data_IF_340458467013
#
_entry.id   IF_340458467013
#
_cell.length_a   1.000
_cell.length_b   1.000
_cell.length_c   1.000
_cell.angle_alpha   90.00
_cell.angle_beta   90.00
_cell.angle_gamma   90.00
#
_symmetry.space_group_name_H-M   'P 1'
#
loop_
_entity.id
_entity.type
_entity.pdbx_description
1 polymer ?
#
# COMPACT_ATOMS: atom_id res chain seq x y z
N UNK A 1 -17.08 44.15 -16.94
CA UNK A 1 -16.42 43.43 -17.57
C UNK A 1 -15.36 43.47 -17.97
N UNK A 2 -14.01 42.96 -16.90
CA UNK A 2 -12.66 43.21 -17.19
C UNK A 2 -12.15 41.79 -17.30
N UNK A 3 -12.90 41.70 -19.03
CA UNK A 3 -11.87 39.80 -19.67
C UNK A 3 -10.79 40.21 -20.14
N UNK A 4 -9.95 40.11 -19.09
CA UNK A 4 -8.62 39.56 -18.25
C UNK A 4 -8.38 38.82 -19.56
N UNK A 5 -6.90 38.67 -20.32
CA UNK A 5 -6.67 37.81 -20.98
C UNK A 5 -6.39 36.16 -20.69
N UNK A 6 -6.86 34.97 -20.27
CA UNK A 6 -6.89 34.42 -19.68
C UNK A 6 -5.47 33.69 -19.57
N UNK A 7 -4.36 33.41 -18.41
CA UNK A 7 -3.20 32.82 -18.81
C UNK A 7 -2.77 31.58 -19.53
N UNK A 8 -1.61 31.29 -19.78
CA UNK A 8 -1.08 30.20 -20.57
C UNK A 8 -1.93 29.16 -20.27
N UNK A 9 -2.33 28.80 -19.78
CA UNK A 9 -3.74 27.32 -19.31
C UNK A 9 -4.84 27.59 -18.91
N UNK A 10 -5.70 29.29 -19.75
CA UNK A 10 -6.56 29.45 -19.00
C UNK A 10 -7.33 29.63 -17.56
N UNK A 11 -5.69 30.11 -16.84
CA UNK A 11 -6.28 30.60 -15.87
C UNK A 11 -7.55 31.24 -15.81
N UNK A 12 -8.35 31.56 -14.49
CA UNK A 12 -9.24 32.64 -13.81
C UNK A 12 -8.14 33.90 -13.21
N UNK A 13 -8.67 34.47 -12.96
CA UNK A 13 -8.05 35.72 -12.12
C UNK A 13 -7.62 35.63 -10.87
N UNK A 14 -8.63 34.43 -9.64
CA UNK A 14 -8.97 33.59 -8.72
C UNK A 14 -7.57 32.94 -8.73
N UNK A 15 -7.71 31.93 -9.71
CA UNK A 15 -6.90 30.82 -9.70
C UNK A 15 -5.13 31.59 -9.91
N UNK A 16 -4.85 32.21 -10.30
CA UNK A 16 -3.19 33.30 -10.78
C UNK A 16 -2.83 33.75 -9.32
N UNK A 17 -4.35 33.77 -8.75
CA UNK A 17 -3.89 35.16 -7.56
C UNK A 17 -3.86 33.77 -6.38
N UNK A 18 -4.58 32.43 -6.39
CA UNK A 18 -4.29 31.23 -5.42
C UNK A 18 -2.85 30.74 -5.45
N UNK A 19 -2.09 30.96 -6.94
CA UNK A 19 -0.95 30.04 -7.11
C UNK A 19 0.39 31.31 -6.45
N UNK A 20 -0.04 32.49 -6.93
CA UNK A 20 1.12 33.33 -6.56
C UNK A 20 0.81 34.75 -5.67
N UNK A 21 -0.33 35.06 -5.14
CA UNK A 21 -1.26 36.13 -4.89
C UNK A 21 -1.44 36.00 -3.52
N UNK A 22 -1.88 37.19 -2.46
CA UNK A 22 -1.73 37.63 -1.12
C UNK A 22 -3.08 37.06 -0.75
N UNK A 23 -3.22 36.65 0.30
CA UNK A 23 -4.78 36.20 1.35
C UNK A 23 -5.62 37.26 0.81
N UNK A 24 -4.92 38.41 0.92
CA UNK A 24 -5.94 39.68 0.65
C UNK A 24 -6.79 40.02 -0.72
N UNK A 25 -5.85 39.64 -1.55
CA UNK A 25 -6.43 39.61 -2.81
C UNK A 25 -7.15 38.25 -3.06
N UNK A 26 -6.76 37.40 -3.20
CA UNK A 26 -8.00 36.17 -2.89
C UNK A 26 -8.60 36.62 -2.22
N UNK A 27 -9.04 37.33 -0.91
CA UNK A 27 -10.32 37.55 -0.36
C UNK A 27 -11.08 38.73 -1.05
N UNK A 28 -10.03 39.48 -2.14
CA UNK A 28 -11.45 40.18 -3.04
C UNK A 28 -12.24 39.85 -3.69
N UNK A 29 -11.54 38.71 -4.33
CA UNK A 29 -12.05 37.87 -5.42
C UNK A 29 -12.92 36.95 -4.97
N UNK A 30 -12.92 36.37 -3.82
CA UNK A 30 -13.97 35.98 -2.68
C UNK A 30 -15.10 36.71 -2.73
N UNK A 31 -14.75 38.26 -2.54
CA UNK A 31 -16.48 39.09 -2.63
C UNK A 31 -17.32 38.77 -3.53
N UNK A 32 -16.99 37.95 -5.01
CA UNK A 32 -18.12 37.64 -6.10
C UNK A 32 -17.56 36.26 -6.63
N UNK A 33 -18.45 35.27 -5.40
CA UNK A 33 -18.41 34.10 -5.43
C UNK A 33 -18.44 33.00 -6.63
N UNK A 34 -18.79 33.69 -7.48
CA UNK A 34 -19.11 33.04 -8.76
C UNK A 34 -17.83 33.03 -9.51
N UNK A 35 -16.82 33.67 -8.93
CA UNK A 35 -14.91 33.33 -9.29
C UNK A 35 -14.81 31.88 -8.97
N UNK A 36 -15.51 31.17 -8.10
CA UNK A 36 -15.09 29.84 -7.31
C UNK A 36 -15.34 28.76 -8.66
N UNK A 37 -16.20 28.86 -9.23
CA UNK A 37 -16.77 27.73 -10.14
C UNK A 37 -16.10 27.73 -11.85
N UNK A 38 -15.07 28.45 -11.15
CA UNK A 38 -14.18 28.79 -13.04
C UNK A 38 -13.34 27.54 -12.67
N UNK A 39 -13.30 27.12 -14.66
CA UNK A 39 -11.91 26.08 -14.75
C UNK A 39 -10.74 26.53 -16.06
N UNK A 40 -9.53 26.07 -15.35
CA UNK A 40 -8.85 25.98 -16.55
C UNK A 40 -8.94 24.89 -17.43
N UNK A 41 -7.87 25.11 -18.47
CA UNK A 41 -7.58 24.18 -19.85
C UNK A 41 -7.65 22.86 -19.54
N UNK A 42 -7.05 22.35 -17.93
CA UNK A 42 -7.33 21.24 -17.59
C UNK A 42 -8.35 20.56 -16.75
N UNK A 43 -9.35 21.46 -16.89
CA UNK A 43 -10.25 21.48 -16.19
C UNK A 43 -10.76 21.43 -14.41
N UNK A 44 -9.21 22.24 -14.04
CA UNK A 44 -9.22 22.24 -12.68
C UNK A 44 -9.90 23.12 -11.97
N UNK A 45 -10.15 23.61 -10.78
CA UNK A 45 -10.92 24.27 -10.34
C UNK A 45 -9.85 25.27 -9.21
N UNK A 46 -10.00 26.19 -8.45
CA UNK A 46 -8.92 26.82 -7.44
C UNK A 46 -8.92 25.93 -6.54
N UNK A 47 -9.45 24.66 -6.08
CA UNK A 47 -9.20 23.83 -5.13
C UNK A 47 -8.08 22.93 -5.39
N UNK A 48 -8.14 22.92 -6.48
CA UNK A 48 -7.27 22.22 -7.46
C UNK A 48 -5.58 22.59 -6.82
N UNK A 49 -5.81 23.71 -7.08
CA UNK A 49 -4.34 24.79 -6.86
C UNK A 49 -3.95 25.07 -6.11
N UNK A 50 -4.95 25.46 -4.96
CA UNK A 50 -4.74 25.55 -3.60
C UNK A 50 -4.51 24.58 -2.77
N UNK A 51 -3.72 23.12 -3.07
CA UNK A 51 -3.59 22.00 -2.03
C UNK A 51 -2.30 22.37 -1.46
N UNK A 52 -1.06 22.88 -2.67
CA UNK A 52 -0.01 23.41 -2.07
C UNK A 52 0.00 24.50 -0.77
N UNK A 53 -1.05 25.42 -0.56
CA UNK A 53 -1.33 25.93 -0.24
C UNK A 53 -2.09 25.90 1.47
N UNK A 54 -2.22 25.17 2.09
CA UNK A 54 -3.48 24.62 3.22
C UNK A 54 -4.35 25.73 3.94
N UNK A 55 -3.43 27.17 4.09
CA UNK A 55 -4.01 28.75 4.48
C UNK A 55 -4.89 29.00 3.47
N UNK A 56 -4.91 28.90 1.95
CA UNK A 56 -6.06 29.49 1.09
C UNK A 56 -6.45 28.35 0.56
N UNK A 57 -6.36 27.09 0.82
CA UNK A 57 -7.68 26.27 0.97
C UNK A 57 -8.38 26.24 1.97
N UNK A 58 -7.57 26.46 3.12
CA UNK A 58 -8.68 26.53 4.37
C UNK A 58 -9.95 28.16 3.97
N UNK A 59 -9.29 29.12 3.76
CA UNK A 59 -9.75 30.35 3.01
C UNK A 59 -11.02 29.82 2.10
N UNK A 60 -10.53 29.27 1.25
CA UNK A 60 -11.76 28.97 -0.11
C UNK A 60 -12.44 28.07 0.36
N UNK A 61 -12.42 27.25 1.14
CA UNK A 61 -13.15 26.38 1.73
C UNK A 61 -14.42 26.76 3.32
N UNK A 62 -13.60 27.96 4.12
CA UNK A 62 -15.05 28.85 5.04
C UNK A 62 -15.94 29.63 3.72
N UNK A 63 -15.05 30.11 2.77
CA UNK A 63 -15.88 30.90 1.80
C UNK A 63 -17.15 30.33 1.11
N UNK A 64 -16.83 28.93 0.99
CA UNK A 64 -17.36 28.00 -0.23
C UNK A 64 -18.77 27.74 0.88
N UNK A 65 -18.57 27.01 2.18
CA UNK A 65 -19.41 26.60 2.95
C UNK A 65 -20.59 27.73 3.25
N UNK A 66 -20.75 28.63 2.81
CA UNK A 66 -21.90 29.95 3.03
C UNK A 66 -22.77 29.70 1.53
N UNK A 67 -22.47 28.67 0.55
CA UNK A 67 -22.69 29.19 -0.86
C UNK A 67 -23.50 27.44 -1.22
N UNK A 68 -23.05 26.30 -0.15
CA UNK A 68 -23.37 24.88 -0.99
C UNK A 68 -22.91 24.70 -1.99
N UNK A 69 -21.80 25.51 -2.64
CA UNK A 69 -21.29 24.55 -4.09
C UNK A 69 -20.64 23.19 -3.69
N UNK A 70 -20.19 22.59 -4.81
CA UNK A 70 -19.21 21.06 -4.75
C UNK A 70 -17.98 21.42 -5.04
N UNK A 71 -17.22 22.79 -5.46
CA UNK A 71 -15.82 22.70 -6.43
C UNK A 71 -14.81 22.47 -6.10
N UNK A 72 -14.65 21.68 -4.60
CA UNK A 72 -13.60 20.74 -4.16
C UNK A 72 -13.41 19.10 -4.04
N UNK A 73 -14.71 19.33 -4.51
CA UNK A 73 -15.35 17.69 -5.31
C UNK A 73 -15.17 17.20 -7.02
N UNK A 74 -15.14 18.93 -7.56
CA UNK A 74 -15.38 18.65 -9.10
C UNK A 74 -14.07 17.99 -9.37
N UNK A 75 -14.03 16.90 -10.43
CA UNK A 75 -13.03 16.26 -10.98
C UNK A 75 -12.12 17.47 -12.18
N UNK A 76 -10.81 17.19 -12.46
CA UNK A 76 -10.29 17.69 -13.51
C UNK A 76 -10.68 17.02 -14.85
N UNK A 77 -9.78 17.75 -16.32
CA UNK A 77 -9.83 16.53 -17.37
C UNK A 77 -9.56 15.15 -16.90
N UNK A 78 -9.20 14.63 -15.91
CA UNK A 78 -8.74 13.16 -15.95
C UNK A 78 -9.50 11.94 -15.13
N UNK A 79 -10.46 12.91 -14.49
CA UNK A 79 -11.21 12.71 -13.31
C UNK A 79 -10.30 12.90 -12.41
N UNK A 80 -9.00 13.23 -11.61
CA UNK A 80 -8.84 13.74 -10.34
C UNK A 80 -9.42 14.99 -9.42
N UNK A 81 -9.70 14.49 -8.22
CA UNK A 81 -9.96 15.44 -7.33
C UNK A 81 -9.17 16.42 -6.71
N UNK A 82 -9.28 17.47 -5.92
CA UNK A 82 -8.66 17.77 -5.75
C UNK A 82 -7.57 17.55 -4.31
N UNK A 83 -8.84 16.39 -3.80
CA UNK A 83 -8.03 15.31 -2.63
C UNK A 83 -7.07 14.29 -3.15
N UNK A 84 -6.96 14.01 -4.85
CA UNK A 84 -6.49 13.09 -5.69
C UNK A 84 -4.73 14.08 -5.66
N UNK A 85 -4.89 15.24 -5.66
CA UNK A 85 -3.82 16.29 -6.11
C UNK A 85 -3.00 16.15 -4.76
N UNK A 86 -3.86 16.43 -3.87
CA UNK A 86 -3.26 16.67 -2.55
C UNK A 86 -2.25 15.35 -1.63
N UNK A 87 -2.82 14.36 -2.15
CA UNK A 87 -2.36 12.91 -2.07
C UNK A 87 -1.43 12.73 -3.04
N UNK A 88 -1.02 13.20 -4.05
CA UNK A 88 -0.18 13.10 -4.61
C UNK A 88 1.45 13.87 -4.67
N UNK A 89 0.76 14.93 -4.45
CA UNK A 89 1.89 16.06 -3.58
C UNK A 89 2.50 16.06 -2.15
N UNK A 90 2.20 14.83 -1.33
CA UNK A 90 2.54 14.57 0.26
C UNK A 90 1.89 15.81 0.58
N UNK A 91 0.51 16.62 0.85
CA UNK A 91 -0.05 17.49 0.97
C UNK A 91 -0.70 17.01 2.54
N UNK A 92 -0.08 16.02 3.33
CA UNK A 92 -0.78 16.00 4.71
C UNK A 92 -1.77 17.06 5.14
N UNK A 93 -1.72 17.78 5.17
CA UNK A 93 -2.46 19.16 6.19
C UNK A 93 -3.75 19.76 4.95
N UNK A 94 -3.27 19.22 3.71
CA UNK A 94 -4.44 19.40 2.62
C UNK A 94 -5.57 18.55 2.48
N UNK A 95 -5.16 17.33 2.61
CA UNK A 95 -5.71 16.42 2.59
C UNK A 95 -6.62 16.43 4.00
N UNK A 96 -5.94 16.45 5.33
CA UNK A 96 -6.83 16.67 6.75
C UNK A 96 -8.00 17.36 6.43
N UNK A 97 -7.55 18.44 5.96
CA UNK A 97 -8.48 19.98 5.73
C UNK A 97 -9.53 19.38 4.16
N UNK A 98 -9.24 18.97 3.68
CA UNK A 98 -10.43 18.46 2.37
C UNK A 98 -11.21 17.17 3.24
N UNK A 99 -10.78 16.40 3.65
CA UNK A 99 -11.27 15.12 4.10
C UNK A 99 -12.37 15.42 5.34
N UNK A 100 -11.98 16.86 6.05
CA UNK A 100 -13.09 17.34 7.81
C UNK A 100 -14.19 18.20 6.70
N UNK A 101 -13.58 18.33 5.93
CA UNK A 101 -14.44 19.37 5.01
C UNK A 101 -15.70 18.73 3.74
N UNK A 102 -15.62 17.73 3.95
CA UNK A 102 -16.51 16.51 3.52
C UNK A 102 -15.86 15.89 2.08
N UNK A 103 -14.73 16.22 1.69
CA UNK A 103 -14.72 15.68 0.43
C UNK A 103 -14.58 14.37 -0.46
N UNK A 104 -15.35 14.13 -1.13
CA UNK A 104 -15.57 12.64 -1.34
C UNK A 104 -14.28 12.18 -1.40
N UNK A 105 -13.80 10.88 -0.93
CA UNK A 105 -12.72 10.09 -1.27
C UNK A 105 -12.64 8.48 -2.30
N UNK A 106 -13.74 9.34 -2.66
CA UNK A 106 -13.97 7.86 -3.86
C UNK A 106 -13.75 8.52 -5.05
N UNK A 107 -12.90 7.83 -5.62
CA UNK A 107 -13.05 7.97 -7.16
C UNK A 107 -13.50 6.35 -7.75
N UNK A 108 -14.32 6.59 -9.02
CA UNK A 108 -14.97 5.60 -9.58
C UNK A 108 -15.35 4.20 -8.28
N UNK A 109 -15.61 4.27 -7.37
CA UNK A 109 -15.88 3.65 -6.14
C UNK A 109 -14.46 3.10 -5.12
N UNK A 110 -13.67 3.83 -5.56
CA UNK A 110 -12.05 3.14 -4.79
C UNK A 110 -11.53 4.33 -4.33
N UNK A 111 -10.33 4.01 -3.76
CA UNK A 111 -9.41 5.37 -2.73
C UNK A 111 -8.30 5.16 -3.49
N UNK A 112 -8.47 5.94 -4.87
CA UNK A 112 -7.31 6.43 -5.73
C UNK A 112 -6.61 7.33 -5.40
N UNK A 113 -6.98 7.63 -4.51
CA UNK A 113 -6.05 9.02 -4.00
C UNK A 113 -4.78 8.07 -3.08
N UNK A 114 -5.27 7.34 -2.32
CA UNK A 114 -4.30 6.68 -1.30
C UNK A 114 -3.52 5.75 -2.29
N UNK A 115 -3.76 5.48 -3.50
CA UNK A 115 -2.91 4.57 -4.59
C UNK A 115 -1.88 5.61 -4.88
N UNK A 116 -2.20 7.50 -5.23
CA UNK A 116 -1.49 7.95 -5.62
C UNK A 116 -0.24 8.70 -4.58
N UNK A 117 -0.95 8.82 -3.80
CA UNK A 117 -0.19 9.14 -2.52
C UNK A 117 0.95 7.64 -1.68
N UNK A 118 0.60 6.68 -2.38
CA UNK A 118 1.73 5.37 -2.19
C UNK A 118 2.63 5.07 -3.49
N UNK A 119 2.08 5.61 -4.86
CA UNK A 119 3.33 5.81 -6.25
C UNK A 119 3.80 6.48 -6.19
N UNK A 120 3.60 8.01 -4.90
CA UNK A 120 4.54 9.18 -4.88
C UNK A 120 5.39 9.20 -3.66
N UNK A 121 5.13 8.21 -2.76
CA UNK A 121 5.81 7.60 -1.58
C UNK A 121 5.67 8.61 -0.41
N UNK A 122 4.90 8.78 -0.07
CA UNK A 122 3.81 9.53 1.14
C UNK A 122 3.00 8.74 1.46
N UNK A 123 3.41 7.56 2.35
CA UNK A 123 2.89 6.60 3.06
C UNK A 123 2.50 7.60 4.53
N UNK A 124 2.73 8.67 4.94
CA UNK A 124 2.49 9.63 6.30
C UNK A 124 0.99 10.15 5.58
N UNK A 125 0.72 10.14 4.34
CA UNK A 125 -0.29 10.89 3.98
C UNK A 125 -0.87 9.73 3.89
N UNK A 126 -1.20 8.31 3.46
CA UNK A 126 -1.69 7.24 3.03
C UNK A 126 -2.44 7.05 4.83
N UNK A 127 -1.81 6.94 5.64
CA UNK A 127 -1.88 6.20 7.39
C UNK A 127 -2.43 7.30 7.86
N UNK A 128 -2.49 8.82 7.46
CA UNK A 128 -3.05 9.91 8.36
C UNK A 128 -4.32 9.82 7.52
N UNK A 129 -4.56 9.76 6.25
CA UNK A 129 -6.11 9.28 5.38
C UNK A 129 -6.96 8.44 5.86
N UNK A 130 -6.19 7.44 5.75
CA UNK A 130 -7.06 6.07 6.43
C UNK A 130 -7.63 5.99 8.13
N UNK A 131 -6.81 6.86 8.90
CA UNK A 131 -6.95 7.13 10.18
C UNK A 131 -8.18 7.81 10.21
N UNK A 132 -8.38 8.91 9.51
CA UNK A 132 -9.33 10.28 9.31
C UNK A 132 -10.65 9.54 9.05
N UNK A 133 -10.47 8.44 8.09
CA UNK A 133 -11.73 8.26 7.00
C UNK A 133 -12.22 6.70 8.27
N UNK A 134 -11.85 6.44 9.19
CA UNK A 134 -11.87 5.74 9.85
C UNK A 134 -12.62 5.98 11.21
N UNK A 135 -12.01 7.02 11.75
CA UNK A 135 -12.75 7.98 12.80
C UNK A 135 -13.74 8.83 12.31
N UNK A 136 -13.79 8.91 11.02
CA UNK A 136 -15.10 9.90 10.67
C UNK A 136 -16.08 8.98 10.13
N UNK A 137 -16.20 7.71 10.29
CA UNK A 137 -16.95 6.62 10.06
C UNK A 137 -17.38 6.67 8.51
N UNK A 138 -16.46 7.66 7.57
CA UNK A 138 -16.69 7.97 6.05
C UNK A 138 -16.61 6.69 4.95
N UNK A 139 -15.69 5.78 5.74
CA UNK A 139 -15.64 4.42 4.99
C UNK A 139 -15.31 3.26 6.34
N UNK A 140 -16.34 2.13 5.73
CA UNK A 140 -16.10 1.05 6.88
C UNK A 140 -14.82 0.74 7.03
N UNK A 141 -14.61 -0.07 8.24
CA UNK A 141 -12.81 -0.74 8.44
C UNK A 141 -13.03 -1.91 7.46
N UNK A 142 -14.30 -2.94 6.54
CA UNK A 142 -14.38 -3.87 5.91
C UNK A 142 -14.25 -3.50 4.05
N UNK A 143 -14.66 -2.24 4.25
CA UNK A 143 -14.68 -1.84 3.07
C UNK A 143 -12.96 -0.90 2.99
N UNK A 144 -12.69 -0.12 3.70
CA UNK A 144 -10.74 0.34 3.76
C UNK A 144 -10.01 -1.32 3.43
N UNK A 145 -10.47 -2.70 4.25
CA UNK A 145 -9.84 -3.52 4.57
C UNK A 145 -9.64 -3.95 2.55
N UNK A 146 -10.99 -4.23 1.79
CA UNK A 146 -10.72 -4.26 0.83
C UNK A 146 -10.36 -3.54 -0.11
N UNK A 147 -9.87 -1.98 -0.29
CA UNK A 147 -9.48 -1.40 -0.63
C UNK A 147 -7.78 -2.11 -0.45
N UNK A 148 -7.45 -2.13 0.98
CA UNK A 148 -5.87 -2.27 1.32
C UNK A 148 -5.55 -3.52 0.33
N UNK A 149 -6.25 -4.55 0.74
CA UNK A 149 -6.29 -5.81 -0.56
C UNK A 149 -5.96 -5.97 -2.10
N UNK A 150 -7.16 -4.65 -2.32
CA UNK A 150 -6.98 -4.92 -3.90
C UNK A 150 -5.87 -3.84 -4.18
N UNK A 151 -5.12 -3.13 -3.17
CA UNK A 151 -3.68 -2.04 -3.18
C UNK A 151 -2.47 -3.06 -3.51
N UNK A 152 -2.88 -4.06 -2.63
CA UNK A 152 -1.81 -5.56 -2.80
C UNK A 152 -1.87 -6.38 -3.81
N UNK A 153 -2.35 -6.55 -4.47
CA UNK A 153 -2.75 -7.55 -5.39
C UNK A 153 -2.21 -6.98 -6.54
N UNK A 154 -2.83 -5.17 -6.87
CA UNK A 154 -2.16 -4.47 -7.84
C UNK A 154 -0.52 -4.74 -7.58
N UNK A 155 -0.09 -4.57 -6.49
CA UNK A 155 1.51 -4.50 -5.93
C UNK A 155 2.17 -6.11 -6.53
N UNK A 156 1.55 -7.14 -6.38
CA UNK A 156 2.52 -8.75 -6.36
C UNK A 156 3.43 -8.61 -7.26
N UNK A 157 3.38 -8.11 -8.63
CA UNK A 157 4.02 -8.19 -9.96
C UNK A 157 5.79 -7.66 -9.56
N UNK A 158 5.72 -6.68 -8.34
CA UNK A 158 7.22 -5.97 -8.36
C UNK A 158 7.10 -5.52 -6.62
N UNK A 159 6.66 -5.77 -5.75
CA UNK A 159 6.88 -6.02 -4.02
C UNK A 159 8.43 -5.24 -3.95
N UNK A 160 8.18 -3.84 -3.80
CA UNK A 160 9.67 -3.71 -3.36
C UNK A 160 9.76 -3.86 -1.75
N UNK A 161 11.64 -4.86 -1.18
CA UNK A 161 11.12 -5.78 0.06
C UNK A 161 10.90 -4.65 1.36
N UNK A 162 11.14 -3.23 0.85
CA UNK A 162 10.79 -1.94 2.05
C UNK A 162 9.09 -2.04 2.11
N UNK A 163 8.61 -2.31 1.30
CA UNK A 163 6.72 -1.87 1.24
C UNK A 163 6.15 -2.92 2.05
N UNK A 164 6.02 -4.28 2.57
CA UNK A 164 5.30 -5.10 3.41
C UNK A 164 5.44 -4.17 4.74
N UNK A 165 6.59 -3.99 5.24
CA UNK A 165 6.14 -3.36 6.76
C UNK A 165 5.43 -1.85 6.51
N UNK A 166 5.74 -0.78 5.91
CA UNK A 166 4.72 0.32 5.53
C UNK A 166 3.41 -0.23 5.68
N UNK A 167 2.99 -1.35 4.29
CA UNK A 167 1.85 -1.11 3.97
C UNK A 167 0.78 -2.26 5.67
N UNK A 168 1.66 -3.15 6.22
CA UNK A 168 0.98 -3.45 7.55
C UNK A 168 1.06 -2.65 8.35
N UNK A 169 1.51 -1.43 8.84
CA UNK A 169 1.03 -0.24 9.61
C UNK A 169 0.66 0.68 8.51
N UNK A 170 -0.47 0.44 7.44
CA UNK A 170 -1.30 1.11 7.08
C UNK A 170 -2.65 0.07 8.06
N UNK A 171 -2.29 -1.21 7.92
CA UNK A 171 -3.22 -1.71 8.57
C UNK A 171 -3.82 -3.25 8.15
N UNK A 172 -3.09 -3.57 6.71
CA UNK A 172 -3.53 -4.73 5.63
C UNK A 172 -3.29 -5.83 6.53
N UNK A 173 -4.06 -6.23 6.53
CA UNK A 173 -4.54 -7.59 6.58
C UNK A 173 -3.77 -8.98 6.54
N UNK A 174 -2.20 -9.08 7.24
CA UNK A 174 -1.83 -9.85 7.23
C UNK A 174 -2.18 -11.62 7.31
N UNK A 175 -3.05 -11.86 7.13
CA UNK A 175 -3.91 -12.61 6.77
C UNK A 175 -4.42 -12.99 5.76
N UNK A 176 -4.61 -11.90 4.91
CA UNK A 176 -5.26 -11.88 3.69
C UNK A 176 -5.18 -13.03 2.91
N UNK A 177 -6.20 -13.49 1.85
CA UNK A 177 -5.56 -14.24 0.57
C UNK A 177 -6.08 -13.86 -0.50
N UNK A 178 -5.62 -13.85 -1.48
CA UNK A 178 -5.45 -13.67 -3.24
C UNK A 178 -6.28 -14.25 -3.84
N UNK A 179 -6.65 -13.79 -4.84
CA UNK A 179 -8.11 -14.88 -6.03
C UNK A 179 -7.41 -16.71 -5.95
N UNK A 180 -5.88 -16.59 -5.87
CA UNK A 180 -5.42 -18.07 -6.30
C UNK A 180 -5.53 -18.77 -5.25
N UNK A 181 -5.65 -18.59 -3.87
CA UNK A 181 -5.97 -18.54 -2.60
C UNK A 181 -4.63 -18.66 -1.64
N UNK A 182 -3.80 -17.95 -2.42
CA UNK A 182 -2.19 -17.60 -1.87
C UNK A 182 -2.42 -16.48 -0.41
N UNK A 183 -1.54 -16.86 0.44
CA UNK A 183 -1.01 -15.77 1.41
C UNK A 183 0.29 -14.90 0.91
N UNK A 184 -0.04 -13.53 1.95
CA UNK A 184 1.21 -13.07 1.75
C UNK A 184 2.51 -13.32 1.47
N UNK A 185 2.86 -14.79 2.60
CA UNK A 185 4.08 -15.57 2.46
C UNK A 185 4.22 -15.83 1.21
N UNK A 186 3.36 -16.95 0.39
CA UNK A 186 3.70 -17.21 -0.99
C UNK A 186 4.36 -16.52 -1.86
N UNK A 187 4.46 -15.31 -1.93
CA UNK A 187 4.35 -13.51 -2.60
C UNK A 187 5.71 -12.98 -1.97
N UNK A 188 6.01 -13.69 -1.21
CA UNK A 188 7.26 -13.17 -0.18
C UNK A 188 8.85 -12.76 -1.71
N UNK A 189 9.00 -11.84 -1.61
CA UNK A 189 10.12 -11.89 -2.94
C UNK A 189 11.55 -12.41 -2.09
N UNK A 190 11.59 -12.27 -0.79
CA UNK A 190 13.02 -12.27 -0.55
C UNK A 190 12.72 -12.75 1.66
N UNK A 191 13.94 -12.42 1.99
CA UNK A 191 13.69 -12.56 3.24
C UNK A 191 13.05 -11.68 4.92
N UNK A 192 13.72 -10.53 3.98
CA UNK A 192 13.57 -9.58 4.77
C UNK A 192 11.69 -9.43 5.03
N UNK A 193 11.08 -9.54 3.59
CA UNK A 193 9.29 -9.75 3.39
C UNK A 193 9.02 -10.63 4.49
N UNK A 194 9.74 -12.11 4.90
CA UNK A 194 8.88 -13.10 5.69
C UNK A 194 9.59 -12.15 6.97
N UNK A 195 10.80 -11.76 7.25
CA UNK A 195 10.79 -11.38 8.82
C UNK A 195 10.12 -10.22 9.16
N UNK A 196 9.15 -9.07 8.06
CA UNK A 196 8.28 -8.36 8.77
C UNK A 196 7.03 -9.24 8.93
N UNK A 197 6.55 -10.21 7.97
CA UNK A 197 5.16 -10.68 8.00
C UNK A 197 5.13 -11.63 9.42
N UNK A 198 6.46 -12.40 9.76
CA UNK A 198 6.45 -12.88 11.08
C UNK A 198 6.51 -12.07 12.16
N UNK A 199 7.32 -10.73 12.27
CA UNK A 199 7.43 -9.68 13.10
C UNK A 199 5.69 -9.12 13.50
N UNK A 200 5.38 -9.19 12.62
CA UNK A 200 3.44 -8.70 12.43
C UNK A 200 2.45 -9.94 13.50
N UNK A 201 2.97 -11.10 13.65
CA UNK A 201 2.53 -12.10 13.96
C UNK A 201 1.86 -12.65 12.87
N UNK A 202 2.08 -13.22 11.89
CA UNK A 202 1.52 -14.22 10.71
C UNK A 202 1.51 -15.51 11.51
N UNK A 203 0.64 -16.73 11.01
CA UNK A 203 0.76 -17.65 11.97
C UNK A 203 0.47 -18.87 10.47
N UNK A 204 0.21 -18.73 9.55
CA UNK A 204 -0.35 -19.41 8.61
C UNK A 204 0.57 -20.09 8.00
N UNK A 205 1.92 -20.58 7.95
CA UNK A 205 3.13 -20.53 7.57
C UNK A 205 2.69 -21.50 6.40
N UNK A 206 1.72 -23.16 6.82
CA UNK A 206 2.11 -24.45 6.07
C UNK A 206 0.50 -23.99 5.33
N UNK A 207 0.07 -22.91 5.51
CA UNK A 207 -1.15 -22.78 4.48
C UNK A 207 -1.32 -23.18 2.81
N UNK A 208 -1.88 -23.69 2.21
CA UNK A 208 -1.78 -24.19 0.53
C UNK A 208 -2.68 -23.35 0.30
N UNK A 209 -2.04 -22.64 -1.19
CA UNK A 209 -2.86 -22.70 -2.28
C UNK A 209 -4.08 -23.38 -2.86
N UNK A 210 -4.99 -22.69 -3.89
CA UNK A 210 -5.59 -23.17 -4.22
C UNK A 210 -5.61 -24.68 -5.25
N UNK A 211 -3.80 -24.94 -5.43
CA UNK A 211 -3.41 -26.06 -6.20
C UNK A 211 -3.01 -26.87 -4.77
N UNK A 212 -3.12 -26.67 -3.54
CA UNK A 212 -2.26 -26.85 -2.52
C UNK A 212 -0.67 -27.18 -2.64
N UNK A 213 -0.59 -25.81 -2.97
CA UNK A 213 1.03 -25.60 -2.96
C UNK A 213 1.07 -24.45 -1.55
N UNK A 214 2.05 -24.68 -0.39
CA UNK A 214 3.02 -24.14 0.42
C UNK A 214 3.87 -23.07 -0.40
N UNK A 215 3.99 -22.07 0.97
CA UNK A 215 4.54 -21.21 0.71
C UNK A 215 6.12 -21.56 0.52
N UNK A 216 6.30 -22.59 0.91
CA UNK A 216 7.57 -23.56 0.88
C UNK A 216 7.96 -24.09 -0.83
N UNK A 217 6.89 -24.67 -1.15
CA UNK A 217 6.70 -24.92 -2.49
C UNK A 217 7.03 -24.11 -3.50
N UNK A 218 6.47 -22.88 -3.13
CA UNK A 218 6.37 -21.87 -4.39
C UNK A 218 7.67 -21.04 -4.57
N UNK A 219 8.90 -20.98 -3.34
CA UNK A 219 10.18 -20.48 -3.09
C UNK A 219 11.35 -20.77 -3.94
N UNK A 220 10.70 -22.22 -5.00
CA UNK A 220 11.79 -22.71 -5.98
C UNK A 220 11.85 -21.88 -7.54
N UNK A 221 13.11 -22.02 -8.10
CA UNK A 221 14.19 -22.41 -7.91
C UNK A 221 15.29 -21.58 -6.34
N UNK A 222 14.48 -21.06 -6.05
CA UNK A 222 15.75 -19.84 -5.52
C UNK A 222 16.04 -20.52 -4.15
N UNK A 223 17.03 -21.08 -3.79
CA UNK A 223 17.61 -21.70 -2.87
C UNK A 223 18.15 -20.70 -1.68
N UNK A 224 17.65 -19.39 -1.83
CA UNK A 224 17.94 -18.02 -1.13
C UNK A 224 17.59 -18.24 0.18
N UNK A 225 17.91 -17.14 0.98
CA UNK A 225 17.26 -17.34 2.34
C UNK A 225 15.94 -17.48 3.15
N UNK A 226 15.27 -17.21 2.25
CA UNK A 226 13.72 -17.40 1.89
C UNK A 226 13.61 -19.08 2.89
N UNK A 227 14.16 -20.18 1.84
CA UNK A 227 13.68 -21.24 2.56
C UNK A 227 14.25 -21.68 3.99
N UNK A 228 15.44 -21.74 4.00
CA UNK A 228 15.99 -21.55 5.35
C UNK A 228 15.41 -20.95 6.39
N UNK A 229 14.85 -19.40 6.18
CA UNK A 229 14.13 -18.57 6.66
C UNK A 229 12.87 -19.16 7.52
N UNK A 230 12.04 -19.60 6.80
CA UNK A 230 10.62 -20.29 6.77
C UNK A 230 10.55 -21.86 7.66
N UNK A 231 12.64 -22.55 7.01
CA UNK A 231 12.52 -23.36 8.10
C UNK A 231 12.44 -23.70 9.26
N UNK A 232 13.23 -22.38 9.70
CA UNK A 232 13.58 -22.19 10.90
C UNK A 232 12.68 -21.65 12.12
N UNK A 233 11.50 -21.27 11.35
CA UNK A 233 10.50 -20.85 12.03
C UNK A 233 9.18 -22.07 11.94
N UNK A 234 9.93 -22.95 11.04
CA UNK A 234 9.14 -24.79 12.12
C UNK A 234 8.35 -24.68 10.87
N UNK A 235 8.55 -24.57 9.51
CA UNK A 235 7.64 -24.96 8.36
C UNK A 235 7.92 -26.56 8.01
N UNK A 236 6.05 -27.02 8.13
CA UNK A 236 6.65 -28.64 7.63
C UNK A 236 7.07 -28.59 6.63
N UNK A 237 8.24 -29.26 6.26
CA UNK A 237 9.05 -29.56 4.68
C UNK A 237 8.28 -30.75 4.35
N UNK A 238 7.55 -31.21 4.84
CA UNK A 238 6.42 -33.09 4.78
C UNK A 238 4.99 -32.38 4.16
N UNK A 239 4.31 -31.43 4.51
CA UNK A 239 2.85 -30.90 3.98
C UNK A 239 2.82 -31.33 2.97
N UNK A 240 2.01 -32.70 2.56
CA UNK A 240 1.36 -33.42 1.78
C UNK A 240 0.08 -32.74 1.42
N UNK A 241 -0.02 -32.07 0.09
CA UNK A 241 -1.26 -31.99 -0.34
C UNK A 241 -1.85 -32.96 -1.70
N UNK A 242 -2.99 -33.08 -2.03
CA UNK A 242 -3.44 -33.84 -3.20
C UNK A 242 -3.00 -34.13 -4.10
N UNK A 243 -2.15 -33.01 -4.27
CA UNK A 243 -1.06 -32.54 -5.78
C UNK A 243 0.28 -33.09 -5.84
N UNK A 244 1.08 -33.60 -5.00
CA UNK A 244 1.90 -33.58 -5.18
C UNK A 244 3.48 -34.47 -4.90
N UNK A 245 2.64 -35.85 -4.42
CA UNK A 245 3.76 -37.31 -3.93
C UNK A 245 4.84 -37.26 -4.56
N UNK A 246 5.59 -36.54 -5.85
CA UNK A 246 6.05 -36.47 -7.23
C UNK A 246 7.15 -34.92 -6.73
N UNK A 247 6.79 -34.08 -5.74
CA UNK A 247 8.34 -33.17 -5.96
C UNK A 247 8.54 -33.60 -4.46
N UNK A 248 8.59 -33.84 -3.55
CA UNK A 248 9.16 -34.49 -2.56
C UNK A 248 10.65 -34.73 -2.52
N UNK A 249 10.94 -35.69 -3.73
CA UNK A 249 12.23 -35.81 -4.54
C UNK A 249 13.35 -34.82 -3.79
N UNK A 250 12.88 -33.79 -4.67
CA UNK A 250 13.72 -32.49 -5.06
C UNK A 250 13.85 -31.46 -3.70
N UNK A 251 13.34 -31.65 -2.63
CA UNK A 251 13.38 -31.23 -1.10
C UNK A 251 14.07 -31.82 -0.58
N UNK A 252 13.78 -33.63 -0.62
CA UNK A 252 14.60 -34.38 0.08
C UNK A 252 16.52 -34.70 -0.14
N UNK A 253 16.51 -34.66 -1.58
CA UNK A 253 17.71 -34.11 -2.20
C UNK A 253 18.27 -33.00 -1.52
N UNK A 254 17.77 -31.69 -1.85
CA UNK A 254 18.25 -30.46 -0.92
C UNK A 254 18.74 -30.71 0.15
N UNK A 255 17.57 -30.95 1.08
CA UNK A 255 18.19 -31.44 2.72
C UNK A 255 19.13 -32.04 2.93
N UNK A 256 19.08 -33.58 2.08
CA UNK A 256 19.97 -34.28 2.48
C UNK A 256 21.24 -33.32 2.02
N UNK A 257 21.70 -32.70 0.90
CA UNK A 257 22.95 -31.85 0.57
C UNK A 257 23.05 -30.67 1.57
N UNK A 258 21.97 -29.96 1.96
CA UNK A 258 21.81 -29.16 3.30
C UNK A 258 22.79 -29.47 4.84
N UNK A 259 21.94 -30.88 4.93
CA UNK A 259 22.80 -31.66 6.04
C UNK A 259 23.81 -32.13 5.93
N UNK A 260 24.25 -33.13 5.05
CA UNK A 260 25.49 -33.05 4.70
C UNK A 260 26.56 -31.89 4.81
N UNK A 261 26.46 -30.83 4.36
CA UNK A 261 27.22 -29.59 4.69
C UNK A 261 27.30 -29.23 5.80
N UNK A 262 26.28 -29.39 6.75
CA UNK A 262 26.47 -29.01 8.12
C UNK A 262 27.03 -30.17 8.76
N UNK A 263 26.86 -30.97 8.53
CA UNK A 263 27.37 -32.26 9.58
C UNK A 263 29.51 -32.16 9.31
N UNK A 264 29.29 -32.07 7.65
CA UNK A 264 30.65 -31.92 7.34
C UNK A 264 31.58 -30.53 8.25
N UNK A 265 31.12 -29.44 8.52
CA UNK A 265 31.73 -27.97 8.87
C UNK A 265 31.47 -28.55 10.70
N UNK A 266 30.40 -28.92 10.99
CA UNK A 266 30.36 -29.72 12.78
C UNK A 266 31.99 -30.73 13.29
N UNK A 267 31.90 -31.52 11.81
CA UNK A 267 32.71 -32.59 11.85
C UNK A 267 34.63 -31.70 11.69
N UNK A 268 34.57 -30.71 11.12
CA UNK A 268 35.92 -29.90 10.86
C UNK A 268 35.83 -28.62 11.92
N UNK A 269 34.69 -28.79 13.05
CA UNK A 269 35.40 -27.71 14.03
C UNK A 269 35.39 -28.59 15.65
N UNK A 270 34.65 -29.81 15.47
CA UNK A 270 34.72 -30.51 16.93
C UNK A 270 35.92 -32.20 16.28
N UNK A 271 36.92 -32.19 15.25
CA UNK A 271 37.55 -33.10 15.40
C UNK A 271 37.60 -34.28 16.10
N UNK A 272 36.63 -34.93 16.44
CA UNK A 272 36.37 -36.19 17.36
C UNK A 272 35.44 -37.05 16.25
N UNK A 273 35.98 -38.01 15.74
CA UNK A 273 35.35 -39.18 14.87
C UNK A 273 34.40 -40.37 15.76
N UNK A 274 33.67 -39.67 16.12
CA UNK A 274 32.57 -41.15 16.48
C UNK A 274 30.78 -40.70 16.52
N UNK A 275 30.72 -41.29 14.88
CA UNK A 275 29.01 -40.94 14.82
C UNK A 275 28.70 -42.63 15.15
N UNK A 276 28.05 -42.33 16.39
CA UNK A 276 27.26 -44.10 16.72
C UNK A 276 26.01 -43.94 17.49
N UNK A 277 25.07 -42.44 17.99
CA UNK A 277 24.16 -41.92 18.63
C UNK A 277 22.83 -41.47 18.07
N UNK A 278 22.35 -41.68 16.48
CA UNK A 278 21.79 -40.57 16.15
C UNK A 278 20.52 -41.49 15.52
N UNK A 279 20.66 -42.92 15.55
CA UNK A 279 19.79 -44.04 14.82
C UNK A 279 18.41 -44.41 15.21
N UNK A 280 18.35 -43.68 16.50
CA UNK A 280 17.03 -43.96 17.11
C UNK A 280 15.91 -43.30 16.89
N UNK A 281 15.82 -41.80 15.94
CA UNK A 281 14.51 -40.87 15.86
C UNK A 281 13.83 -41.12 14.53
N UNK A 282 14.10 -42.19 13.84
CA UNK A 282 13.52 -42.11 12.20
C UNK A 282 13.23 -43.75 11.85
N UNK A 283 12.14 -44.04 13.33
CA UNK A 283 11.59 -45.72 12.81
C UNK A 283 10.24 -45.33 14.21
N UNK A 284 9.33 -44.60 13.84
CA UNK A 284 8.23 -45.28 13.79
C UNK A 284 7.20 -44.69 12.31
N UNK A 285 6.06 -45.91 12.43
CA UNK A 285 5.18 -46.08 11.53
C UNK A 285 4.00 -45.05 11.62
#
# INVERSE_FOLDING_TARGET
MLTLCPGVWGQTPLMDSVLCGSNAEISKFLEHLECLEGKNFLGQTAFHLAVLRSDVLSLLLETHSDFGGTGFNEPDIDGNSPLTYAAAYGCTESVRILLEAGANPLKGGHLDFIEWALNWNHWDVAAEALTLLRATARASDGFIQSELHHLMSARQGNPESSELGKMLNLGVDKNMLFEDGKTLLHHAPNSEWIDHLFDAGFQQIDHSDSNGETALMTFFPDWSGQIANILARGCNPNFSTKAQTLRFMTIAVALVLLMDALQFFSCFLDGDTTISAIYGYWNVS
#
